data_IF_733645662992
#
_entry.id   IF_733645662992
#
_cell.length_a   1.000
_cell.length_b   1.000
_cell.length_c   1.000
_cell.angle_alpha   90.00
_cell.angle_beta   90.00
_cell.angle_gamma   90.00
#
_symmetry.space_group_name_H-M   'P 1'
#
loop_
_entity.id
_entity.type
_entity.pdbx_description
1 polymer ?
#
# COMPACT_ATOMS: atom_id res chain seq x y z
N UNK A 1 53.37 -37.20 53.78
CA UNK A 1 51.90 -37.15 52.65
C UNK A 1 51.14 -36.63 52.43
N UNK A 2 51.15 -35.15 51.99
CA UNK A 2 50.21 -34.17 52.06
C UNK A 2 49.26 -33.97 50.94
N UNK A 3 47.90 -34.24 51.25
CA UNK A 3 46.82 -34.27 50.22
C UNK A 3 46.33 -32.86 50.38
N UNK A 4 46.98 -32.28 49.36
CA UNK A 4 45.66 -30.67 49.21
C UNK A 4 44.46 -30.60 48.36
N UNK A 5 43.77 -30.78 49.06
CA UNK A 5 42.09 -30.63 48.78
C UNK A 5 42.18 -29.05 48.29
N UNK A 6 42.18 -29.23 46.85
CA UNK A 6 41.51 -27.45 46.03
C UNK A 6 39.95 -27.70 45.96
N UNK A 7 39.87 -26.31 46.55
CA UNK A 7 38.44 -25.87 46.36
C UNK A 7 38.14 -24.96 45.07
N UNK A 8 37.29 -25.99 44.39
CA UNK A 8 36.82 -25.10 43.08
C UNK A 8 35.95 -24.58 43.94
N UNK A 9 36.40 -23.04 43.69
CA UNK A 9 34.53 -21.71 43.63
C UNK A 9 34.12 -21.81 42.58
N UNK A 10 32.75 -22.69 42.52
CA UNK A 10 32.15 -22.36 41.31
C UNK A 10 31.32 -20.86 41.00
N UNK A 11 31.99 -19.94 40.24
CA UNK A 11 31.14 -18.28 40.22
C UNK A 11 29.91 -19.32 39.29
N UNK A 12 28.91 -18.73 39.94
CA UNK A 12 27.75 -18.65 39.44
C UNK A 12 27.37 -17.53 38.74
N UNK A 13 27.32 -17.54 37.30
CA UNK A 13 27.11 -16.45 36.16
C UNK A 13 25.66 -16.24 36.45
N UNK A 14 25.15 -15.09 37.67
CA UNK A 14 23.84 -14.83 37.17
C UNK A 14 23.68 -14.18 35.90
N UNK A 15 22.93 -14.51 35.08
CA UNK A 15 21.97 -14.54 33.88
C UNK A 15 20.99 -13.27 34.52
N UNK A 16 20.82 -12.14 34.24
CA UNK A 16 19.75 -11.61 34.56
C UNK A 16 18.56 -11.91 33.29
N UNK A 17 17.90 -12.29 33.64
CA UNK A 17 16.54 -12.24 33.01
C UNK A 17 16.62 -11.13 33.13
N UNK A 18 16.33 -10.44 31.64
CA UNK A 18 15.60 -9.23 31.60
C UNK A 18 14.35 -9.57 31.35
N UNK A 19 13.64 -9.26 32.30
CA UNK A 19 11.81 -9.44 32.67
C UNK A 19 11.03 -8.82 31.54
N UNK A 20 11.07 -9.12 30.63
CA UNK A 20 10.24 -8.95 29.59
C UNK A 20 8.86 -8.41 29.91
N UNK A 21 8.23 -8.99 30.93
CA UNK A 21 6.98 -9.14 31.68
C UNK A 21 6.33 -7.41 31.49
N UNK A 22 7.15 -6.30 31.69
CA UNK A 22 6.56 -4.77 31.77
C UNK A 22 6.32 -4.28 30.61
N UNK A 23 6.21 -4.88 29.13
CA UNK A 23 6.34 -4.09 28.27
C UNK A 23 4.53 -4.21 27.36
N UNK A 24 4.16 -5.28 28.60
CA UNK A 24 2.54 -5.78 27.55
C UNK A 24 1.58 -5.38 28.46
N UNK A 25 1.81 -4.50 29.27
CA UNK A 25 0.54 -4.05 29.91
C UNK A 25 0.43 -2.52 29.65
N UNK A 26 0.25 -2.47 28.77
CA UNK A 26 -0.29 -0.72 28.27
C UNK A 26 -1.27 -1.50 27.69
N UNK A 27 -2.29 -1.21 28.46
CA UNK A 27 -4.23 -1.36 27.97
C UNK A 27 -4.39 -0.64 26.91
N UNK A 28 -4.05 -1.25 25.51
CA UNK A 28 -4.52 -0.99 24.26
C UNK A 28 -5.89 0.08 24.85
N UNK A 29 -5.82 0.63 25.04
CA UNK A 29 -7.14 1.78 24.65
C UNK A 29 -7.99 1.98 23.89
N UNK A 30 -9.13 1.44 23.16
CA UNK A 30 -9.90 1.22 22.44
C UNK A 30 -9.69 2.82 21.58
N UNK A 31 -9.45 2.46 20.22
CA UNK A 31 -9.55 3.60 19.22
C UNK A 31 -11.11 4.34 19.70
N UNK A 32 -12.51 3.80 20.02
CA UNK A 32 -13.45 4.41 20.27
C UNK A 32 -13.02 5.47 21.91
N UNK A 33 -12.37 5.17 22.32
CA UNK A 33 -11.89 6.16 23.68
C UNK A 33 -11.16 6.76 23.90
N UNK A 34 -10.38 7.47 22.55
CA UNK A 34 -9.32 8.33 22.23
C UNK A 34 -10.37 9.16 21.94
N UNK A 35 -10.67 10.45 22.77
CA UNK A 35 -11.17 11.88 22.46
C UNK A 35 -10.34 12.57 21.12
N UNK A 36 -9.49 12.24 21.02
CA UNK A 36 -8.42 13.04 19.74
C UNK A 36 -8.66 12.44 18.54
N UNK A 37 -8.43 10.98 18.64
CA UNK A 37 -9.18 10.28 17.89
C UNK A 37 -10.46 10.71 16.83
N UNK A 38 -11.51 10.55 17.70
CA UNK A 38 -12.59 10.63 17.81
C UNK A 38 -13.06 11.94 16.82
N UNK A 39 -12.96 13.03 17.31
CA UNK A 39 -12.40 14.16 16.77
C UNK A 39 -12.00 14.62 15.50
N UNK A 40 -11.16 13.96 15.20
CA UNK A 40 -10.66 13.85 13.88
C UNK A 40 -11.93 13.06 12.74
N UNK A 41 -12.00 11.73 13.35
CA UNK A 41 -12.89 10.86 12.59
C UNK A 41 -14.43 11.67 12.29
N UNK A 42 -14.55 12.45 13.29
CA UNK A 42 -15.77 13.29 13.14
C UNK A 42 -15.09 14.21 12.47
N UNK A 43 -14.00 14.78 11.61
CA UNK A 43 -13.85 16.20 11.00
C UNK A 43 -14.14 15.56 9.73
N UNK A 44 -13.11 14.57 9.23
CA UNK A 44 -13.61 13.82 7.94
C UNK A 44 -15.12 13.61 7.77
N UNK A 45 -15.49 12.94 8.84
CA UNK A 45 -17.06 12.73 8.24
C UNK A 45 -18.04 13.75 7.92
N UNK A 46 -17.57 14.91 8.71
CA UNK A 46 -18.28 16.09 8.34
C UNK A 46 -17.71 16.73 7.13
N UNK A 47 -16.47 16.59 6.52
CA UNK A 47 -15.72 17.30 5.51
C UNK A 47 -16.43 16.28 4.26
N UNK A 48 -16.51 14.90 4.30
CA UNK A 48 -16.70 14.17 3.66
C UNK A 48 -18.63 14.24 3.15
N UNK A 49 -18.99 14.65 4.32
CA UNK A 49 -20.67 14.70 4.23
C UNK A 49 -21.12 16.15 3.26
N UNK A 50 -20.24 16.74 3.90
CA UNK A 50 -19.93 18.47 2.55
C UNK A 50 -19.94 18.47 1.83
N UNK A 51 -19.01 17.48 1.30
CA UNK A 51 -18.56 17.03 -0.58
C UNK A 51 -19.01 16.32 -0.62
N UNK A 52 -20.19 15.43 -0.36
CA UNK A 52 -21.12 14.41 -1.13
C UNK A 52 -20.17 13.46 -1.33
N UNK A 53 -19.10 12.92 -0.75
CA UNK A 53 -18.24 12.27 -1.35
C UNK A 53 -17.92 11.10 -0.16
N UNK A 54 -18.49 9.61 -1.07
CA UNK A 54 -18.68 8.52 -0.33
C UNK A 54 -17.34 7.42 -1.41
N UNK A 55 -16.54 7.01 -0.17
CA UNK A 55 -15.78 5.98 -1.45
C UNK A 55 -16.01 4.29 -1.08
N UNK A 56 -16.25 4.02 -2.01
CA UNK A 56 -16.67 3.05 -2.79
C UNK A 56 -15.43 1.65 -2.64
N UNK A 57 -16.74 0.56 -2.00
CA UNK A 57 -16.39 -0.14 -1.24
C UNK A 57 -15.42 -1.34 -2.02
N UNK A 58 -14.45 -2.00 -1.04
CA UNK A 58 -13.64 -2.94 -2.21
C UNK A 58 -14.12 -4.36 -2.75
N UNK A 59 -14.12 -4.04 -3.91
CA UNK A 59 -14.40 -5.58 -4.87
C UNK A 59 -13.65 -6.68 -4.94
N UNK A 60 -12.24 -6.08 -4.82
CA UNK A 60 -11.01 -7.00 -5.31
C UNK A 60 -11.08 -7.75 -6.52
N UNK A 61 -10.54 -7.28 -7.90
CA UNK A 61 -10.12 -7.77 -8.83
C UNK A 61 -9.14 -8.18 -8.54
N UNK A 62 -8.87 -9.97 -9.15
CA UNK A 62 -7.95 -10.97 -8.95
C UNK A 62 -7.71 -10.96 -9.95
N UNK A 63 -6.31 -11.26 -10.16
CA UNK A 63 -5.50 -11.99 -11.56
C UNK A 63 -4.46 -13.21 -11.17
N UNK A 64 -4.65 -14.19 -10.32
CA UNK A 64 -3.63 -14.72 -9.94
C UNK A 64 -2.95 -14.35 -8.47
N UNK A 65 -2.02 -13.86 -8.22
CA UNK A 65 -1.60 -13.76 -7.00
C UNK A 65 -1.58 -12.01 -6.74
N UNK A 66 -2.39 -11.27 -7.69
CA UNK A 66 -2.36 -10.15 -7.81
C UNK A 66 -3.70 -9.35 -7.60
N UNK A 67 -4.09 -8.48 -7.33
CA UNK A 67 -5.21 -8.27 -6.57
C UNK A 67 -5.14 -6.23 -6.62
N UNK A 68 -6.26 -5.81 -7.05
CA UNK A 68 -6.30 -4.47 -7.02
C UNK A 68 -8.06 -4.11 -6.19
N UNK A 69 -7.92 -3.62 -5.30
CA UNK A 69 -9.26 -3.15 -4.54
C UNK A 69 -10.46 -2.64 -5.00
N UNK A 70 -10.26 -2.22 -6.18
CA UNK A 70 -11.50 -1.55 -6.52
C UNK A 70 -11.38 -1.26 -8.75
N UNK A 71 -12.85 -1.32 -9.06
CA UNK A 71 -12.41 -1.29 -10.31
C UNK A 71 -12.64 0.14 -10.95
N UNK A 72 -12.59 1.25 -9.92
CA UNK A 72 -12.93 2.73 -10.29
C UNK A 72 -12.61 3.61 -8.89
N UNK A 73 -11.73 4.79 -9.77
CA UNK A 73 -11.10 5.58 -8.31
C UNK A 73 -11.39 7.21 -9.02
N UNK A 74 -11.82 7.92 -7.76
CA UNK A 74 -11.11 9.65 -8.41
C UNK A 74 -9.92 9.58 -8.21
N UNK A 75 -9.82 11.00 -8.69
CA UNK A 75 -8.40 11.68 -8.60
C UNK A 75 -8.03 11.81 -7.17
N UNK A 76 -6.59 11.55 -6.54
CA UNK A 76 -6.38 11.55 -5.24
C UNK A 76 -6.32 10.65 -4.67
N UNK A 77 -7.26 9.14 -4.73
CA UNK A 77 -7.25 7.57 -4.43
C UNK A 77 -6.04 7.32 -4.64
N UNK A 78 -5.90 6.28 -3.65
CA UNK A 78 -4.67 5.67 -3.56
C UNK A 78 -5.05 4.41 -4.32
N UNK A 79 -4.29 3.92 -5.67
CA UNK A 79 -4.89 2.60 -5.78
C UNK A 79 -4.05 1.29 -4.65
N UNK A 80 -4.87 0.68 -4.61
CA UNK A 80 -4.06 -0.58 -3.74
C UNK A 80 -4.09 -1.56 -4.38
N UNK A 81 -3.14 -1.99 -4.25
CA UNK A 81 -2.34 -3.51 -5.12
C UNK A 81 -1.84 -4.45 -4.02
N UNK A 82 -2.74 -5.73 -3.74
CA UNK A 82 -2.27 -6.37 -3.10
C UNK A 82 -1.22 -7.67 -4.01
N UNK A 83 -0.31 -7.87 -3.21
CA UNK A 83 0.63 -9.14 -3.75
C UNK A 83 0.80 -10.26 -2.87
N UNK A 84 -0.64 -11.51 -2.78
CA UNK A 84 0.25 -12.55 -1.83
C UNK A 84 0.18 -14.08 -2.82
N UNK A 85 1.06 -14.65 -2.37
CA UNK A 85 1.28 -16.23 -2.87
C UNK A 85 2.16 -15.88 -4.37
N UNK A 86 3.02 -15.38 -4.73
CA UNK A 86 3.89 -15.62 -6.00
C UNK A 86 4.84 -16.58 -5.76
N UNK A 87 4.64 -17.16 -6.44
CA UNK A 87 5.68 -19.16 -6.74
C UNK A 87 6.92 -18.49 -6.39
N UNK A 88 7.65 -19.62 -6.16
CA UNK A 88 9.41 -19.11 -5.82
C UNK A 88 10.16 -18.96 -7.60
N UNK A 89 9.36 -19.78 -8.22
CA UNK A 89 10.34 -19.63 -9.86
C UNK A 89 9.85 -18.37 -10.31
N UNK A 90 8.52 -18.04 -9.94
CA UNK A 90 8.16 -16.43 -10.90
C UNK A 90 8.77 -15.40 -10.38
N UNK A 91 9.04 -14.85 -11.61
CA UNK A 91 9.66 -13.43 -11.60
C UNK A 91 9.05 -12.28 -12.85
N UNK A 92 9.11 -11.39 -12.35
CA UNK A 92 8.28 -10.44 -13.94
C UNK A 92 8.42 -8.67 -13.44
N UNK A 93 7.30 -8.75 -13.62
CA UNK A 93 6.79 -6.92 -13.47
C UNK A 93 5.21 -6.49 -13.51
N UNK A 94 5.27 -5.96 -12.34
CA UNK A 94 3.56 -5.40 -12.77
C UNK A 94 3.90 -3.84 -13.27
N UNK A 95 2.81 -3.61 -14.56
CA UNK A 95 3.55 -2.49 -15.33
C UNK A 95 2.15 -1.90 -15.30
N UNK A 96 1.76 -0.76 -14.60
CA UNK A 96 0.39 -0.04 -14.68
C UNK A 96 0.50 1.41 -16.41
N UNK A 97 -0.44 1.33 -16.88
CA UNK A 97 -0.69 1.49 -18.21
C UNK A 97 -1.67 2.72 -17.89
N UNK A 98 -1.30 3.95 -18.08
CA UNK A 98 -2.01 4.58 -18.59
C UNK A 98 -2.96 5.32 -19.83
N UNK A 99 -3.90 5.40 -20.32
CA UNK A 99 -4.53 5.60 -21.56
C UNK A 99 -4.28 6.90 -21.88
N UNK A 100 -3.83 6.71 -23.67
CA UNK A 100 -3.59 8.20 -24.15
C UNK A 100 -4.56 8.28 -24.86
N UNK A 101 -5.13 7.32 -25.28
CA UNK A 101 -6.85 7.60 -26.39
C UNK A 101 -7.14 6.23 -25.59
N UNK A 102 -8.61 6.06 -26.58
CA UNK A 102 -8.99 4.86 -26.53
C UNK A 102 -8.76 3.29 -26.74
N UNK A 103 -7.68 3.59 -28.01
CA UNK A 103 -6.93 2.03 -28.15
C UNK A 103 -5.50 1.94 -27.53
N UNK A 104 -4.87 3.36 -27.22
CA UNK A 104 -3.23 3.50 -26.92
C UNK A 104 -3.19 3.82 -25.01
N UNK A 105 -2.34 3.20 -24.75
CA UNK A 105 -1.84 2.82 -23.77
C UNK A 105 -0.15 3.45 -23.27
N UNK A 106 -0.01 4.12 -22.21
CA UNK A 106 1.91 4.74 -22.00
C UNK A 106 1.89 3.91 -20.52
N UNK A 107 3.10 3.06 -20.33
CA UNK A 107 3.59 3.04 -19.30
C UNK A 107 3.54 4.40 -18.37
N UNK A 108 3.14 4.33 -17.12
CA UNK A 108 2.84 5.03 -16.18
C UNK A 108 3.88 4.44 -14.93
N UNK A 109 4.09 3.40 -14.26
CA UNK A 109 5.02 2.60 -12.98
C UNK A 109 4.75 1.22 -13.79
N UNK A 110 5.97 0.89 -13.03
CA UNK A 110 6.97 -0.78 -13.12
C UNK A 110 6.86 -1.10 -11.59
N UNK A 111 6.72 -2.09 -11.42
CA UNK A 111 6.95 -2.52 -10.23
C UNK A 111 7.54 -3.85 -10.43
N UNK A 112 9.06 -4.26 -10.18
CA UNK A 112 9.78 -5.71 -10.19
C UNK A 112 8.86 -6.70 -9.33
N UNK A 113 8.85 -8.14 -9.35
CA UNK A 113 8.89 -8.71 -8.74
C UNK A 113 9.55 -10.01 -8.82
N UNK A 114 9.91 -10.80 -7.69
CA UNK A 114 10.12 -12.07 -7.57
C UNK A 114 10.10 -12.42 -6.45
N UNK A 115 9.48 -13.69 -7.03
CA UNK A 115 8.86 -14.94 -5.58
C UNK A 115 9.93 -15.22 -4.80
N UNK A 116 10.63 -15.59 -5.45
CA UNK A 116 12.27 -16.46 -4.62
C UNK A 116 12.38 -15.30 -3.59
N UNK A 117 12.30 -13.89 -3.74
CA UNK A 117 12.78 -12.45 -2.68
C UNK A 117 12.03 -12.16 -2.00
N UNK A 118 10.98 -12.27 -2.57
CA UNK A 118 9.45 -11.35 -1.84
C UNK A 118 8.26 -11.99 -2.29
N UNK A 119 7.67 -13.29 -1.93
CA UNK A 119 6.36 -13.86 -2.29
C UNK A 119 4.67 -12.77 -2.24
N UNK A 120 4.93 -12.22 -1.22
CA UNK A 120 4.29 -11.21 -0.82
C UNK A 120 4.48 -10.30 -0.73
N UNK A 121 3.50 -8.50 -1.06
CA UNK A 121 3.90 -7.49 -0.43
C UNK A 121 2.69 -6.62 -0.92
N UNK A 122 2.71 -5.38 -0.39
CA UNK A 122 1.48 -4.45 -0.85
C UNK A 122 2.59 -3.30 -1.52
N UNK A 123 1.68 -2.78 -2.48
CA UNK A 123 1.65 -1.57 -2.84
C UNK A 123 0.87 -0.69 -2.94
N UNK A 124 0.70 0.78 -2.66
CA UNK A 124 -0.18 1.93 -3.05
C UNK A 124 0.19 2.93 -4.27
N UNK A 125 -0.14 2.89 -5.21
CA UNK A 125 0.19 3.55 -6.96
C UNK A 125 -1.12 4.70 -6.75
N UNK A 126 -0.52 6.06 -6.52
CA UNK A 126 -1.42 7.65 -6.50
C UNK A 126 -0.53 8.22 -7.96
N UNK A 127 -1.46 8.15 -8.84
CA UNK A 127 -1.36 9.29 -10.16
C UNK A 127 -1.18 10.82 -9.61
N UNK A 128 0.17 11.21 -9.87
CA UNK A 128 0.11 12.61 -9.62
C UNK A 128 0.54 13.23 -10.79
N UNK A 129 0.62 14.73 -11.16
CA UNK A 129 0.92 15.36 -12.15
C UNK A 129 2.39 15.82 -11.78
N UNK A 130 3.03 16.04 -13.11
CA UNK A 130 4.48 15.53 -13.09
C UNK A 130 5.18 16.76 -14.43
N UNK A 131 5.25 17.63 -14.01
CA UNK A 131 6.12 18.72 -15.33
C UNK A 131 7.11 17.65 -15.70
N UNK A 132 8.08 16.97 -15.31
CA UNK A 132 9.79 16.15 -15.32
C UNK A 132 8.85 15.56 -16.34
N UNK A 133 8.00 14.84 -16.07
CA UNK A 133 7.09 13.06 -16.74
C UNK A 133 6.59 14.07 -17.98
N UNK A 134 5.86 14.66 -17.94
CA UNK A 134 4.94 15.35 -18.71
C UNK A 134 3.32 14.83 -18.72
N UNK A 135 3.63 14.96 -17.40
CA UNK A 135 1.72 14.94 -17.00
C UNK A 135 1.61 16.42 -15.74
N UNK A 136 0.70 16.63 -17.22
CA UNK A 136 0.49 17.97 -17.02
C UNK A 136 -0.94 18.54 -16.79
N UNK A 137 -1.35 17.99 -17.10
CA UNK A 137 -2.79 18.03 -16.44
C UNK A 137 -3.87 16.63 -16.18
N UNK A 138 -5.51 16.96 -15.43
CA UNK A 138 -6.09 15.86 -15.10
C UNK A 138 -6.19 14.83 -15.94
N UNK A 139 -6.28 15.62 -17.39
CA UNK A 139 -7.11 14.41 -18.36
C UNK A 139 -5.75 13.53 -18.55
N UNK A 140 -4.27 13.72 -18.35
CA UNK A 140 -3.61 12.56 -18.85
C UNK A 140 -3.89 11.29 -17.41
N UNK A 141 -4.88 11.42 -16.57
CA UNK A 141 -5.09 10.19 -15.89
C UNK A 141 -6.54 9.77 -15.99
N UNK A 142 -7.31 10.30 -16.32
CA UNK A 142 -8.65 9.97 -16.65
C UNK A 142 -9.34 9.03 -18.04
N UNK A 143 -9.48 8.11 -17.48
CA UNK A 143 -10.26 6.59 -18.45
C UNK A 143 -9.38 5.37 -18.11
N UNK A 144 -9.57 4.18 -18.95
CA UNK A 144 -9.70 3.30 -18.65
C UNK A 144 -7.96 2.78 -18.13
N UNK A 145 -7.34 2.56 -17.78
CA UNK A 145 -6.40 2.06 -17.12
C UNK A 145 -5.92 0.28 -17.09
N UNK A 146 -4.98 -0.17 -17.36
CA UNK A 146 -4.41 -1.36 -17.32
C UNK A 146 -3.39 -1.62 -16.54
N UNK A 147 -3.29 -2.96 -15.82
CA UNK A 147 -2.62 -3.44 -15.23
C UNK A 147 -2.01 -5.03 -15.96
N UNK A 148 -0.95 -4.75 -15.83
CA UNK A 148 -0.06 -6.38 -17.02
C UNK A 148 0.93 -6.46 -16.13
N UNK A 149 1.07 -8.20 -15.74
CA UNK A 149 2.07 -8.89 -15.44
C UNK A 149 2.52 -9.41 -16.74
N UNK A 150 4.00 -8.51 -16.57
CA UNK A 150 5.35 -9.14 -18.14
C UNK A 150 5.43 -10.38 -17.37
N UNK A 151 6.05 -11.46 -17.43
CA UNK A 151 6.87 -12.21 -17.41
C UNK A 151 6.30 -13.56 -16.73
N UNK A 152 4.65 -13.38 -17.19
CA UNK A 152 3.44 -14.28 -16.70
C UNK A 152 2.52 -14.82 -17.70
N UNK A 153 1.36 -15.70 -17.58
CA UNK A 153 0.51 -15.95 -18.36
C UNK A 153 -0.97 -14.88 -17.35
N UNK A 154 -0.96 -14.39 -16.21
CA UNK A 154 -2.24 -13.94 -16.13
C UNK A 154 -2.49 -12.99 -16.71
N UNK A 155 -4.01 -12.86 -16.78
CA UNK A 155 -4.80 -11.73 -17.44
C UNK A 155 -4.33 -10.80 -16.65
N UNK A 156 -4.80 -9.82 -17.37
CA UNK A 156 -4.91 -8.03 -17.60
C UNK A 156 -5.69 -7.96 -16.41
N UNK A 157 -5.68 -6.82 -15.66
CA UNK A 157 -6.38 -6.02 -14.38
C UNK A 157 -6.84 -5.06 -15.26
N UNK A 158 -8.32 -4.41 -14.96
CA UNK A 158 -8.45 -2.53 -15.53
C UNK A 158 -9.16 -2.04 -14.90
N UNK A 159 -8.92 -0.99 -14.68
CA UNK A 159 -9.79 0.20 -13.60
C UNK A 159 -9.76 1.17 -14.51
N UNK A 160 -10.72 1.66 -13.51
CA UNK A 160 -11.15 3.67 -14.36
C UNK A 160 -10.89 4.45 -13.37
N UNK A 161 -10.11 5.40 -13.44
CA UNK A 161 -10.28 6.80 -13.11
C UNK A 161 -10.99 7.90 -13.59
N UNK A 162 -11.91 8.37 -13.22
CA UNK A 162 -12.97 9.35 -13.21
C UNK A 162 -12.12 10.89 -13.71
N UNK A 163 -13.47 11.61 -13.82
CA UNK A 163 -12.55 12.73 -13.60
C UNK A 163 -12.99 13.44 -12.25
N UNK A 164 -13.95 13.30 -11.12
CA UNK A 164 -13.89 13.62 -10.02
C UNK A 164 -12.47 13.71 -9.12
N UNK A 165 -12.59 14.31 -8.49
CA UNK A 165 -11.25 15.00 -7.71
C UNK A 165 -11.63 14.17 -5.95
N UNK A 166 -10.92 13.92 -5.06
CA UNK A 166 -10.72 13.45 -3.76
C UNK A 166 -11.01 15.10 -3.03
N UNK A 167 -12.34 14.97 -2.14
CA UNK A 167 -12.24 16.29 -1.43
C UNK A 167 -11.02 16.65 -0.60
N UNK A 168 -10.79 17.67 -0.75
CA UNK A 168 -9.27 18.54 -0.25
C UNK A 168 -7.72 18.36 -1.18
N UNK A 169 -7.85 17.71 -2.25
CA UNK A 169 -7.17 17.43 -3.38
C UNK A 169 -6.99 18.06 -4.53
N UNK A 170 -7.65 18.97 -4.36
CA UNK A 170 -8.12 19.89 -5.49
C UNK A 170 -6.89 20.65 -5.90
N UNK A 171 -6.11 20.98 -5.13
CA UNK A 171 -4.96 22.14 -5.17
C UNK A 171 -4.00 21.14 -5.82
N UNK A 172 -3.49 19.50 -5.48
CA UNK A 172 -2.57 18.71 -6.31
C UNK A 172 -3.15 18.46 -7.55
N UNK A 173 -4.28 18.73 -8.20
CA UNK A 173 -4.32 18.26 -9.45
C UNK A 173 -4.94 19.80 -10.63
N UNK A 174 -4.53 21.00 -9.81
CA UNK A 174 -4.13 22.07 -11.28
C UNK A 174 -2.91 21.66 -12.21
N UNK A 175 -3.35 22.29 -12.96
CA UNK A 175 -2.17 22.07 -14.24
C UNK A 175 -1.02 22.36 -13.75
N UNK A 176 0.51 21.54 -14.54
CA UNK A 176 1.23 22.43 -13.84
C UNK A 176 2.60 23.00 -15.07
N UNK A 177 1.91 22.81 -16.24
CA UNK A 177 2.79 22.95 -17.72
C UNK A 177 1.70 24.32 -18.13
#
# INVERSE_FOLDING_TARGET
MIITMMVIMNQSEETGSMEVEDAMDKELVPVEENAEVQEKLDEIEKINLENEYSPKEREWLTSGPFQIDRSEYVLGEKIFLRINGISYDEKGQIVFLRPLNSSHYSVYWTIPFDGAERPAFNYYLEPQLSKIKGYCSVEDFIGDWRVVFRGTDYPNLEFKITEDILPGEEDSYESVC
#
